data_IF_560675613528
#
_entry.id   IF_560675613528
#
_cell.length_a   1.000
_cell.length_b   1.000
_cell.length_c   1.000
_cell.angle_alpha   90.00
_cell.angle_beta   90.00
_cell.angle_gamma   90.00
#
_symmetry.space_group_name_H-M   'P 1'
#
loop_
_entity.id
_entity.type
_entity.pdbx_description
1 polymer ?
#
# COMPACT_ATOMS: atom_id res chain seq x y z
N UNK A 1 0.72 19.33 13.36
CA UNK A 1 0.23 18.13 12.88
C UNK A 1 1.63 17.03 12.22
N UNK A 2 2.38 17.40 11.86
CA UNK A 2 3.36 16.98 10.98
C UNK A 2 3.90 15.87 10.81
N UNK A 3 4.30 15.06 12.09
CA UNK A 3 5.25 13.94 12.44
C UNK A 3 4.83 12.83 11.61
N UNK A 4 3.12 12.35 11.46
CA UNK A 4 2.61 11.58 10.82
C UNK A 4 2.55 11.23 9.61
N UNK A 5 2.29 12.39 8.82
CA UNK A 5 2.60 12.47 7.33
C UNK A 5 4.01 12.16 6.34
N UNK A 6 5.02 12.47 7.65
CA UNK A 6 6.58 12.47 7.03
C UNK A 6 6.43 10.94 7.24
N UNK A 7 6.04 10.60 8.25
CA UNK A 7 6.11 8.61 8.59
C UNK A 7 5.98 7.61 7.52
N UNK A 8 4.05 8.48 7.21
CA UNK A 8 3.67 7.85 6.07
C UNK A 8 4.24 7.69 4.72
N UNK A 9 5.38 8.39 4.31
CA UNK A 9 6.11 8.11 3.13
C UNK A 9 7.14 7.35 3.33
N UNK A 10 7.29 6.42 4.56
CA UNK A 10 8.49 5.93 4.66
C UNK A 10 7.77 4.50 4.81
N UNK A 11 6.48 4.09 5.08
CA UNK A 11 5.94 2.76 5.01
C UNK A 11 5.52 2.74 3.69
N UNK A 12 5.56 3.28 2.89
CA UNK A 12 4.97 3.69 1.24
C UNK A 12 6.11 3.27 0.58
N UNK A 13 7.37 2.77 0.57
CA UNK A 13 8.33 2.82 -0.14
C UNK A 13 9.22 1.58 -0.29
N UNK A 14 8.13 0.78 -0.29
CA UNK A 14 8.53 -0.54 -0.25
C UNK A 14 8.16 -0.98 -1.24
N UNK A 15 7.29 -0.82 -2.38
CA UNK A 15 6.97 -1.26 -3.73
C UNK A 15 8.16 -0.44 -4.95
N UNK A 16 8.81 -0.09 -4.87
CA UNK A 16 9.88 0.23 -6.00
C UNK A 16 11.54 0.65 -5.74
N UNK A 17 11.79 -1.33 -5.55
CA UNK A 17 13.36 -0.99 -6.03
C UNK A 17 13.44 -2.64 -6.41
N UNK A 18 12.79 -2.99 -7.49
CA UNK A 18 12.94 -4.00 -8.08
C UNK A 18 13.59 -3.93 -9.73
N UNK A 19 14.99 -3.77 -10.45
CA UNK A 19 15.58 -3.88 -11.31
C UNK A 19 14.95 -2.87 -12.26
N UNK A 20 16.01 -1.80 -12.50
CA UNK A 20 16.31 -1.24 -13.66
C UNK A 20 17.97 -1.25 -14.36
N UNK A 21 18.29 -1.86 -14.84
CA UNK A 21 19.58 -2.36 -15.91
C UNK A 21 19.42 -1.72 -16.50
N UNK A 22 20.35 -1.13 -17.13
CA UNK A 22 20.97 -0.17 -18.48
C UNK A 22 22.65 0.38 -18.15
N UNK A 23 23.49 -0.37 -19.46
CA UNK A 23 24.49 -0.21 -19.43
C UNK A 23 25.01 0.89 -20.00
N UNK A 24 26.21 1.09 -20.21
CA UNK A 24 27.32 1.19 -21.06
C UNK A 24 28.39 2.42 -19.97
N UNK A 25 29.99 2.24 -20.09
CA UNK A 25 30.69 1.32 -20.95
C UNK A 25 32.58 1.81 -20.59
N UNK A 26 33.47 1.33 -20.76
CA UNK A 26 34.69 1.61 -20.44
C UNK A 26 35.58 0.61 -19.67
N UNK A 27 36.86 0.09 -20.23
CA UNK A 27 37.50 -0.85 -20.65
C UNK A 27 38.86 -0.91 -19.48
N UNK A 28 39.14 -1.90 -19.26
CA UNK A 28 40.13 -2.83 -19.25
C UNK A 28 40.97 -2.21 -17.85
N UNK A 29 41.90 -3.15 -17.05
CA UNK A 29 42.91 -3.68 -17.28
C UNK A 29 43.29 -4.98 -15.56
N UNK A 30 43.77 -5.99 -15.65
CA UNK A 30 44.56 -7.05 -14.70
C UNK A 30 44.47 -6.95 -13.29
N UNK A 31 44.52 -8.08 -12.40
CA UNK A 31 44.80 -8.45 -11.28
C UNK A 31 44.13 -9.46 -10.96
N UNK A 32 45.18 -10.08 -10.56
CA UNK A 32 44.79 -11.71 -9.99
C UNK A 32 44.41 -11.49 -8.37
N UNK A 33 43.83 -11.38 -7.48
CA UNK A 33 43.70 -12.27 -6.61
C UNK A 33 42.22 -12.19 -5.51
N UNK A 34 42.27 -13.36 -4.66
CA UNK A 34 41.42 -13.63 -3.34
C UNK A 34 40.13 -13.82 -3.17
N UNK A 35 39.49 -14.84 -3.18
CA UNK A 35 38.24 -15.16 -2.67
C UNK A 35 38.05 -14.69 -0.92
N UNK A 36 36.41 -13.99 -1.14
CA UNK A 36 35.93 -13.84 0.06
C UNK A 36 34.53 -13.27 -0.15
N UNK A 37 33.73 -14.26 -0.34
CA UNK A 37 32.37 -14.03 -0.57
C UNK A 37 31.38 -13.01 0.90
N UNK A 38 31.22 -11.66 0.72
CA UNK A 38 30.68 -11.50 2.19
C UNK A 38 29.15 -11.20 1.93
N UNK A 39 28.60 -11.47 3.26
CA UNK A 39 26.80 -11.46 2.80
C UNK A 39 26.45 -10.15 3.31
N UNK A 40 27.00 -8.61 2.85
CA UNK A 40 26.90 -7.81 3.39
C UNK A 40 24.94 -6.68 3.41
N UNK A 41 24.28 -7.92 2.36
CA UNK A 41 23.09 -7.76 1.68
C UNK A 41 22.05 -8.00 2.44
N UNK A 42 22.22 -9.35 3.54
CA UNK A 42 21.22 -9.92 4.67
C UNK A 42 21.32 -9.29 5.61
N UNK A 43 22.19 -8.71 6.03
CA UNK A 43 22.17 -7.67 7.49
C UNK A 43 21.43 -6.14 6.95
N UNK A 44 21.71 -6.07 5.78
CA UNK A 44 20.80 -4.67 5.47
C UNK A 44 19.34 -4.91 5.38
N UNK A 45 18.95 -6.06 4.90
CA UNK A 45 17.85 -6.08 4.66
C UNK A 45 16.78 -6.73 6.32
N UNK A 46 17.43 -7.02 6.69
CA UNK A 46 16.91 -7.44 8.42
C UNK A 46 16.81 -5.80 8.89
N UNK A 47 18.05 -5.40 9.03
CA UNK A 47 17.96 -3.86 9.63
C UNK A 47 16.63 -2.99 9.03
N UNK A 48 16.81 -3.42 8.13
CA UNK A 48 15.36 -2.35 7.34
C UNK A 48 14.50 -2.50 7.59
N UNK A 49 13.80 -4.15 7.57
CA UNK A 49 12.47 -4.92 7.98
C UNK A 49 12.66 -4.38 10.06
N UNK A 50 13.46 -4.52 10.44
CA UNK A 50 13.53 -4.39 11.96
C UNK A 50 13.13 -3.12 12.28
N UNK A 51 13.62 -2.14 11.33
CA UNK A 51 13.44 -0.73 11.83
C UNK A 51 11.64 0.05 11.23
N UNK A 52 11.45 -0.95 10.58
CA UNK A 52 10.61 -0.30 10.03
C UNK A 52 9.17 -1.06 10.75
N UNK A 53 9.04 -2.26 11.38
CA UNK A 53 7.95 -3.23 12.42
C UNK A 53 8.43 -2.24 13.80
N UNK A 54 9.91 -1.79 14.26
CA UNK A 54 9.54 -1.20 15.51
C UNK A 54 8.71 0.57 14.85
N UNK A 55 8.93 1.03 13.90
CA UNK A 55 8.02 2.18 13.12
C UNK A 55 6.29 1.83 13.60
N UNK A 56 6.54 0.71 13.05
CA UNK A 56 4.56 0.65 13.33
C UNK A 56 4.28 0.03 14.12
N UNK A 57 5.11 -0.44 14.85
CA UNK A 57 4.61 -0.87 16.28
C UNK A 57 4.99 0.47 17.46
N UNK A 58 5.18 1.37 16.96
CA UNK A 58 5.35 2.72 17.64
C UNK A 58 4.00 3.16 17.30
N UNK A 59 3.77 3.45 16.05
CA UNK A 59 2.90 4.27 15.67
C UNK A 59 1.03 3.63 16.13
N UNK A 60 1.23 2.07 15.91
CA UNK A 60 0.05 1.51 16.78
C UNK A 60 -0.45 1.51 18.18
N UNK A 61 1.30 1.84 19.07
CA UNK A 61 0.83 2.05 20.39
C UNK A 61 0.69 3.85 20.93
N UNK A 62 0.80 4.44 19.86
CA UNK A 62 0.25 6.01 20.17
C UNK A 62 -0.47 6.08 19.46
N UNK A 63 -1.52 5.34 18.39
CA UNK A 63 -2.80 5.32 18.41
C UNK A 63 -3.58 4.84 19.54
N UNK A 64 -3.45 3.65 20.11
CA UNK A 64 -3.87 3.46 21.61
C UNK A 64 -4.06 4.33 22.35
N UNK A 65 -2.64 5.42 22.61
CA UNK A 65 -2.65 6.35 23.86
C UNK A 65 -3.61 7.22 23.07
N UNK A 66 -3.92 8.08 21.45
CA UNK A 66 -4.68 8.68 21.35
C UNK A 66 -5.46 8.76 21.40
N UNK A 67 -6.27 6.81 21.41
CA UNK A 67 -7.96 6.57 21.72
C UNK A 67 -9.02 6.91 22.81
N UNK A 68 -9.74 7.38 22.31
CA UNK A 68 -10.63 7.83 23.54
C UNK A 68 -12.08 6.95 23.59
N UNK A 69 -11.97 6.22 25.12
CA UNK A 69 -11.11 6.28 25.99
C UNK A 69 -9.54 5.80 26.08
N UNK A 70 -8.11 6.16 26.69
CA UNK A 70 -7.34 5.52 26.21
C UNK A 70 -7.43 3.80 26.79
N UNK A 71 -6.65 2.90 25.40
CA UNK A 71 -6.65 1.87 25.28
C UNK A 71 -5.05 1.63 25.75
N UNK A 72 -5.02 0.48 26.86
CA UNK A 72 -4.27 -0.77 26.72
C UNK A 72 -4.01 -1.56 25.68
N UNK A 73 -2.74 -2.14 25.41
CA UNK A 73 -2.68 -3.25 24.37
C UNK A 73 -2.81 -4.28 25.26
N UNK A 74 -3.05 -4.72 26.48
CA UNK A 74 -4.04 -6.01 27.59
C UNK A 74 -5.61 -5.85 27.23
N UNK A 75 -6.21 -4.70 26.63
CA UNK A 75 -7.42 -4.54 26.30
C UNK A 75 -7.52 -4.19 24.80
N UNK A 76 -7.00 -4.33 23.98
CA UNK A 76 -6.69 -4.47 22.58
C UNK A 76 -7.39 -5.52 21.98
N UNK A 77 -8.33 -5.28 21.19
CA UNK A 77 -8.70 -7.04 20.75
C UNK A 77 -8.43 -6.56 18.77
N UNK A 78 -8.87 -7.25 18.22
CA UNK A 78 -9.23 -7.59 16.89
C UNK A 78 -10.36 -6.28 16.05
N UNK A 79 -11.27 -5.52 16.82
CA UNK A 79 -11.84 -4.39 16.74
C UNK A 79 -11.00 -3.45 16.72
N UNK A 80 -10.22 -2.81 17.99
CA UNK A 80 -9.34 -2.28 17.92
C UNK A 80 -8.33 -2.00 16.40
N UNK A 81 -7.91 -2.99 16.31
CA UNK A 81 -6.75 -3.25 14.49
C UNK A 81 -7.58 -2.95 13.43
N UNK A 82 -8.94 -3.17 13.32
CA UNK A 82 -9.91 -2.95 12.33
C UNK A 82 -9.93 -1.63 12.56
N UNK A 83 -10.16 -0.87 13.09
CA UNK A 83 -10.27 0.42 13.50
C UNK A 83 -8.98 1.13 12.94
N UNK A 84 -7.82 1.13 13.65
CA UNK A 84 -6.59 1.37 13.18
C UNK A 84 -6.51 1.17 11.74
N UNK A 85 -6.94 0.33 11.64
CA UNK A 85 -6.77 0.35 9.67
C UNK A 85 -7.40 0.99 9.06
N UNK A 86 -8.89 1.43 8.97
CA UNK A 86 -9.60 2.17 8.99
C UNK A 86 -8.97 3.81 8.93
N UNK A 87 -8.76 4.36 9.92
CA UNK A 87 -7.48 5.44 10.56
C UNK A 87 -6.51 5.32 9.33
N UNK A 88 -5.68 4.72 8.99
CA UNK A 88 -4.60 4.60 8.14
C UNK A 88 -5.15 4.74 6.83
N UNK A 89 -6.58 4.79 6.45
CA UNK A 89 -6.97 5.07 4.93
C UNK A 89 -7.07 6.11 4.60
N UNK A 90 -7.08 7.10 6.08
CA UNK A 90 -7.22 8.45 5.61
C UNK A 90 -6.12 9.19 5.14
N UNK A 91 -5.47 8.61 5.52
CA UNK A 91 -3.12 9.01 4.57
C UNK A 91 -3.39 8.12 3.34
N UNK A 92 -4.06 7.41 2.73
CA UNK A 92 -4.02 6.49 1.79
C UNK A 92 -3.20 7.49 0.56
N UNK A 93 -2.67 6.86 -0.53
CA UNK A 93 -1.79 7.53 -1.30
C UNK A 93 -2.78 7.31 -2.54
N UNK A 94 -3.79 6.42 -2.37
CA UNK A 94 -4.99 6.11 -3.68
C UNK A 94 -6.03 7.04 -3.61
N UNK A 95 -6.82 7.45 -4.18
CA UNK A 95 -8.50 7.96 -4.27
C UNK A 95 -9.08 6.65 -5.12
N UNK A 96 -9.76 6.35 -3.86
CA UNK A 96 -11.03 5.35 -4.64
C UNK A 96 -12.44 6.30 -5.23
N UNK A 97 -12.36 6.37 -6.18
CA UNK A 97 -13.39 6.85 -6.80
C UNK A 97 -14.55 6.20 -6.95
N UNK A 98 -16.13 6.61 -6.55
CA UNK A 98 -17.19 5.90 -6.85
C UNK A 98 -17.75 6.11 -8.00
N UNK A 99 -18.70 5.08 -8.79
CA UNK A 99 -19.00 5.53 -9.93
C UNK A 99 -20.02 6.65 -10.51
N UNK A 100 -20.80 6.78 -8.83
CA UNK A 100 -21.28 8.57 -9.00
C UNK A 100 -19.90 9.81 -9.17
N UNK A 101 -19.13 9.88 -8.86
CA UNK A 101 -18.49 10.61 -8.48
C UNK A 101 -17.90 11.64 -10.16
N UNK A 102 -17.92 13.17 -10.04
CA UNK A 102 -17.65 13.35 -11.62
C UNK A 102 -16.65 13.51 -12.30
N UNK A 103 -15.70 13.01 -11.40
CA UNK A 103 -14.32 12.46 -11.93
C UNK A 103 -13.37 11.17 -11.96
N UNK A 104 -14.88 9.96 -11.97
CA UNK A 104 -14.75 8.98 -12.20
C UNK A 104 -13.72 8.61 -13.81
N UNK A 105 -12.86 7.57 -13.77
CA UNK A 105 -11.95 7.49 -14.71
C UNK A 105 -11.15 8.59 -15.54
N UNK A 106 -10.66 9.65 -14.73
CA UNK A 106 -10.13 10.55 -15.33
C UNK A 106 -8.54 10.77 -14.57
N UNK A 107 -7.85 10.46 -15.07
CA UNK A 107 -6.42 10.72 -14.52
C UNK A 107 -5.79 11.55 -13.68
N UNK A 108 -5.98 12.60 -14.39
CA UNK A 108 -5.77 14.03 -14.06
C UNK A 108 -7.15 14.70 -14.11
N UNK A 109 -7.54 14.76 -12.23
CA UNK A 109 -8.87 15.57 -12.36
C UNK A 109 -8.40 17.12 -11.85
N UNK A 110 -9.49 17.99 -12.52
CA UNK A 110 -9.24 19.21 -12.78
C UNK A 110 -9.38 20.17 -11.58
N UNK A 111 -10.51 19.72 -10.02
CA UNK A 111 -10.57 19.62 -8.63
C UNK A 111 -10.48 18.56 -8.17
N UNK A 112 -10.25 18.95 -7.00
CA UNK A 112 -10.40 17.83 -5.38
C UNK A 112 -11.59 17.30 -5.20
N UNK A 113 -11.52 15.59 -4.74
CA UNK A 113 -13.19 15.47 -4.81
C UNK A 113 -13.34 14.78 -3.74
N UNK A 114 -14.33 14.98 -2.86
CA UNK A 114 -14.92 13.75 -1.60
C UNK A 114 -14.45 12.25 -1.58
N UNK A 115 -14.39 11.59 -2.58
CA UNK A 115 -13.84 10.57 -2.63
C UNK A 115 -13.13 9.85 -1.60
N UNK A 116 -12.66 8.92 -0.45
CA UNK A 116 -12.28 8.55 0.08
C UNK A 116 -11.08 8.22 -0.18
N UNK A 117 -9.78 8.48 0.16
CA UNK A 117 -8.31 7.54 0.35
C UNK A 117 -8.43 6.35 0.89
N UNK A 118 -7.61 5.58 0.34
CA UNK A 118 -7.55 3.93 1.02
C UNK A 118 -5.70 3.71 0.66
N UNK A 119 -5.45 2.95 1.76
CA UNK A 119 -4.26 2.31 1.59
C UNK A 119 -4.13 0.81 0.62
N UNK A 120 -3.22 0.52 0.16
CA UNK A 120 -3.32 -0.48 -1.18
C UNK A 120 -3.03 -1.67 -0.01
N UNK A 121 -4.03 -2.64 -0.29
CA UNK A 121 -4.11 -3.83 0.46
C UNK A 121 -2.75 -4.64 0.73
N UNK A 122 -2.02 -4.69 0.01
CA UNK A 122 -0.05 -5.33 0.16
C UNK A 122 0.02 -4.66 1.29
N UNK A 123 0.14 -3.38 1.41
CA UNK A 123 0.69 -2.61 2.42
C UNK A 123 0.26 -2.96 3.65
N UNK A 124 -1.23 -3.07 3.87
CA UNK A 124 -1.91 -3.45 4.84
C UNK A 124 -1.47 -4.96 5.54
N UNK A 125 -1.61 -5.51 4.81
CA UNK A 125 -1.13 -7.10 5.00
C UNK A 125 0.13 -7.20 5.52
N UNK A 126 1.31 -6.56 5.08
CA UNK A 126 2.34 -6.45 5.32
C UNK A 126 2.54 -5.85 6.90
N UNK A 127 1.91 -4.79 6.92
CA UNK A 127 1.75 -4.22 8.14
C UNK A 127 1.40 -4.69 9.29
N UNK A 128 0.22 -5.66 8.96
CA UNK A 128 -0.41 -7.17 10.37
C UNK A 128 0.56 -7.64 10.30
N UNK A 129 1.51 -8.59 9.27
CA UNK A 129 2.34 -9.21 9.17
C UNK A 129 3.57 -8.74 9.86
N UNK A 130 4.10 -7.49 10.08
CA UNK A 130 5.28 -7.01 10.94
C UNK A 130 4.51 -6.99 12.59
N UNK A 131 3.17 -6.33 12.52
CA UNK A 131 2.47 -6.04 13.96
C UNK A 131 2.55 -7.23 14.82
N UNK A 132 1.85 -8.41 13.92
CA UNK A 132 2.22 -9.66 14.77
C UNK A 132 3.23 -10.20 15.22
N UNK A 133 4.75 -10.29 14.39
CA UNK A 133 6.22 -10.25 15.34
C UNK A 133 6.36 -9.28 16.14
N UNK A 134 6.10 -7.81 16.27
CA UNK A 134 5.86 -7.00 16.82
C UNK A 134 5.51 -7.25 18.26
N UNK A 135 4.23 -7.79 18.18
CA UNK A 135 3.94 -8.21 19.71
C UNK A 135 4.31 -9.46 20.08
N UNK A 136 5.12 -10.83 19.20
CA UNK A 136 5.58 -11.51 20.44
C UNK A 136 6.74 -11.39 21.05
N UNK A 137 7.68 -10.42 20.02
CA UNK A 137 8.57 -10.14 20.36
C UNK A 137 8.77 -8.79 21.91
N UNK A 138 7.37 -8.08 22.36
CA UNK A 138 7.20 -7.27 22.88
C UNK A 138 6.42 -8.52 24.78
N UNK A 139 6.58 -9.83 24.51
CA UNK A 139 5.94 -10.70 24.86
C UNK A 139 4.77 -11.06 25.54
N UNK A 140 4.14 -11.02 23.88
CA UNK A 140 2.77 -11.26 23.50
C UNK A 140 2.39 -12.46 23.18
N UNK A 141 1.32 -13.56 23.87
CA UNK A 141 0.92 -14.74 23.63
C UNK A 141 0.71 -14.61 22.17
N UNK A 142 1.01 -15.45 21.22
CA UNK A 142 0.74 -15.52 19.51
C UNK A 142 -0.89 -15.99 19.75
N UNK A 143 -1.56 -16.60 20.81
CA UNK A 143 -2.81 -17.07 21.01
C UNK A 143 -3.95 -15.60 21.18
N UNK A 144 -2.92 -14.68 21.90
CA UNK A 144 -3.48 -14.04 22.52
C UNK A 144 -3.94 -12.43 21.50
N UNK A 145 -2.83 -12.83 20.31
CA UNK A 145 -2.70 -11.65 19.30
C UNK A 145 -3.85 -11.29 18.69
N UNK A 146 -3.81 -9.73 19.02
CA UNK A 146 -4.98 -8.88 18.52
C UNK A 146 -4.71 -8.72 17.19
N UNK A 147 -4.41 -8.81 16.69
CA UNK A 147 -3.53 -8.69 14.89
C UNK A 147 -4.23 -10.19 14.50
N UNK A 148 -3.74 -11.38 15.36
CA UNK A 148 -4.21 -12.79 14.89
C UNK A 148 -5.67 -13.13 14.83
N UNK A 149 -6.24 -12.36 15.44
CA UNK A 149 -7.60 -12.17 15.77
C UNK A 149 -8.78 -12.04 14.11
N UNK A 150 -9.47 -13.57 14.44
CA UNK A 150 -10.20 -14.14 13.64
C UNK A 150 -11.09 -12.51 12.37
N UNK A 151 -11.60 -11.77 13.38
CA UNK A 151 -11.81 -10.02 12.07
C UNK A 151 -11.20 -9.72 11.73
N UNK A 152 -9.64 -9.54 12.00
CA UNK A 152 -8.57 -9.07 11.25
C UNK A 152 -8.15 -9.88 9.95
N UNK A 153 -8.15 -11.14 9.68
CA UNK A 153 -8.28 -12.06 9.12
C UNK A 153 -9.44 -12.00 7.72
N UNK A 154 -10.18 -12.12 8.59
CA UNK A 154 -11.86 -11.90 7.31
C UNK A 154 -11.49 -10.54 6.83
N UNK A 155 -11.88 -9.29 7.61
CA UNK A 155 -10.92 -8.29 6.65
C UNK A 155 -10.04 -7.84 5.38
N UNK A 156 -9.12 -8.80 5.86
CA UNK A 156 -8.27 -8.80 4.99
C UNK A 156 -8.39 -9.64 3.69
N UNK A 157 -9.17 -10.84 3.94
CA UNK A 157 -9.75 -11.36 2.88
C UNK A 157 -10.51 -10.59 1.92
N UNK A 158 -11.62 -10.14 2.95
CA UNK A 158 -12.46 -9.37 2.30
C UNK A 158 -12.08 -8.38 1.00
N UNK A 159 -10.92 -7.44 1.57
CA UNK A 159 -10.54 -6.57 1.01
C UNK A 159 -9.79 -7.44 -0.24
N UNK A 160 -8.80 -8.24 -0.08
CA UNK A 160 -8.15 -9.24 -0.97
C UNK A 160 -9.01 -9.41 -2.38
N UNK A 161 -10.35 -9.49 -1.86
CA UNK A 161 -10.99 -10.81 -2.74
C UNK A 161 -11.54 -9.46 -3.83
N UNK A 162 -12.06 -7.87 -3.01
CA UNK A 162 -12.60 -6.87 -4.12
C UNK A 162 -11.71 -6.59 -4.78
N UNK A 163 -10.28 -6.59 -4.30
CA UNK A 163 -8.76 -6.01 -5.36
C UNK A 163 -8.63 -7.34 -6.00
N UNK A 164 -8.89 -7.96 -6.16
CA UNK A 164 -8.45 -9.40 -7.07
C UNK A 164 -10.04 -9.09 -8.41
N UNK A 165 -11.53 -9.33 -7.84
CA UNK A 165 -12.18 -8.97 -8.70
C UNK A 165 -11.92 -7.66 -9.41
N UNK A 166 -11.53 -6.64 -8.91
CA UNK A 166 -11.53 -5.39 -9.44
C UNK A 166 -10.10 -5.49 -10.83
N UNK A 167 -9.46 -6.09 -10.14
CA UNK A 167 -7.84 -6.48 -11.09
C UNK A 167 -8.23 -7.10 -12.62
N UNK A 168 -9.06 -8.46 -12.18
CA UNK A 168 -9.65 -9.52 -12.82
C UNK A 168 -10.48 -8.73 -13.77
N UNK A 169 -11.63 -7.54 -13.31
CA UNK A 169 -12.65 -6.83 -13.90
C UNK A 169 -11.49 -5.71 -15.16
N UNK A 170 -10.41 -5.71 -14.40
CA UNK A 170 -9.64 -4.40 -14.95
C UNK A 170 -8.86 -5.14 -16.17
N UNK A 171 -8.32 -6.30 -15.86
CA UNK A 171 -7.41 -7.35 -16.62
C UNK A 171 -8.59 -7.85 -18.13
N UNK A 172 -9.62 -7.99 -17.71
CA UNK A 172 -10.83 -8.29 -18.62
C UNK A 172 -11.23 -7.41 -19.56
N UNK A 173 -11.29 -6.02 -19.04
CA UNK A 173 -11.51 -4.63 -19.66
C UNK A 173 -10.16 -4.22 -20.81
N UNK A 174 -8.87 -4.91 -20.19
CA UNK A 174 -7.75 -4.11 -21.16
C UNK A 174 -7.75 -5.75 -21.94
N UNK A 175 -8.28 -6.69 -21.79
CA UNK A 175 -8.27 -7.81 -22.79
C UNK A 175 -9.49 -7.56 -23.94
N UNK A 176 -10.45 -7.25 -23.83
CA UNK A 176 -11.65 -6.89 -24.28
C UNK A 176 -11.82 -5.68 -25.05
N UNK A 177 -10.74 -4.69 -25.18
CA UNK A 177 -10.73 -3.62 -26.41
C UNK A 177 -11.62 -2.72 -26.08
N UNK A 178 -12.51 -2.47 -25.13
CA UNK A 178 -13.71 -1.11 -24.93
C UNK A 178 -13.10 0.25 -24.96
N UNK A 179 -12.81 0.41 -25.98
CA UNK A 179 -12.66 1.69 -26.25
C UNK A 179 -13.98 2.33 -26.09
N UNK A 180 -14.40 2.95 -25.31
CA UNK A 180 -15.62 3.41 -25.16
C UNK A 180 -14.99 4.92 -25.79
N UNK A 181 -14.91 5.19 -27.31
CA UNK A 181 -15.40 6.36 -27.86
C UNK A 181 -16.65 6.45 -27.62
N UNK A 182 -16.83 7.41 -26.86
CA UNK A 182 -18.89 7.60 -26.72
C UNK A 182 -18.66 8.30 -28.21
N UNK A 183 -19.47 8.14 -29.17
CA UNK A 183 -19.97 8.57 -30.25
C UNK A 183 -20.03 10.02 -29.90
N UNK A 184 -19.91 11.14 -30.04
CA UNK A 184 -20.92 12.61 -30.53
C UNK A 184 -20.55 12.65 -31.72
N UNK A 185 -21.93 12.37 -32.04
CA UNK A 185 -22.48 12.93 -33.47
C UNK A 185 -22.14 14.39 -33.38
N UNK A 186 -21.29 14.92 -34.54
CA UNK A 186 -21.38 16.27 -35.07
C UNK A 186 -20.84 15.93 -36.75
N UNK A 187 -22.64 15.70 -37.48
CA UNK A 187 -22.99 16.27 -38.52
C UNK A 187 -22.17 17.99 -38.85
N UNK A 188 -21.00 17.65 -40.04
CA UNK A 188 -21.37 18.86 -41.16
C UNK A 188 -20.86 18.25 -41.95
N UNK A 189 -21.20 18.18 -43.13
CA UNK A 189 -21.73 18.98 -44.29
C UNK A 189 -21.72 19.09 -45.51
N UNK A 190 -21.21 18.30 -46.28
CA UNK A 190 -20.81 18.36 -47.34
C UNK A 190 -21.02 19.92 -48.15
N UNK A 191 -19.56 20.27 -48.74
CA UNK A 191 -20.07 21.31 -49.96
C UNK A 191 -18.37 20.97 -50.54
N UNK A 192 -18.29 20.17 -51.47
CA UNK A 192 -17.40 20.19 -52.62
C UNK A 192 -17.89 21.58 -53.19
N UNK A 193 -17.29 22.39 -54.02
CA UNK A 193 -17.07 22.97 -55.59
C UNK A 193 -16.32 24.49 -56.12
N UNK A 194 -15.62 24.31 -56.63
CA UNK A 194 -14.67 25.02 -57.37
C UNK A 194 -13.36 25.49 -57.19
#
# INVERSE_FOLDING_TARGET
MDSIQEFMDTCNNSDNTSLSAASSGGASTNGLAGSSSSPASASNSSSRYENQKRRDWNTFGQYLKNHRPPLSLSRCSGAHVLEFLRYLDQFGKTKVHTPICPFYGHPNPPAPCPCPLRQAWGSLDALIGRLRAAFEENGGKPEANPFGARAVRLYLREKQKVKDLWDIMNLLLMQNGVLLILHTTTASGSTEKC
#
